data_IF_695345890001
#
_entry.id   IF_695345890001
#
_cell.length_a   1.000
_cell.length_b   1.000
_cell.length_c   1.000
_cell.angle_alpha   90.00
_cell.angle_beta   90.00
_cell.angle_gamma   90.00
#
_symmetry.space_group_name_H-M   'P 1'
#
loop_
_entity.id
_entity.type
_entity.pdbx_description
1 polymer ?
#
# COMPACT_ATOMS: atom_id res chain seq x y z
N UNK A 1 19.36 -25.36 20.37
CA UNK A 1 18.13 -25.61 18.75
C UNK A 1 18.32 -24.26 17.55
N UNK A 2 18.63 -24.82 16.64
CA UNK A 2 18.68 -23.93 15.50
C UNK A 2 16.99 -23.81 15.03
N UNK A 3 16.81 -22.21 15.16
CA UNK A 3 15.41 -22.10 14.87
C UNK A 3 14.98 -22.24 13.28
N UNK A 4 14.01 -22.69 12.69
CA UNK A 4 13.54 -23.12 11.46
C UNK A 4 13.98 -21.25 10.49
N UNK A 5 14.38 -21.81 9.07
CA UNK A 5 14.79 -20.76 8.06
C UNK A 5 13.47 -19.48 8.30
N UNK A 6 12.22 -20.26 7.89
CA UNK A 6 11.25 -19.60 7.86
C UNK A 6 11.14 -18.16 8.68
N UNK A 7 11.40 -18.41 9.81
CA UNK A 7 10.96 -17.85 10.86
C UNK A 7 12.05 -16.53 11.13
N UNK A 8 13.28 -16.91 11.00
CA UNK A 8 14.23 -15.82 10.49
C UNK A 8 13.80 -14.79 9.72
N UNK A 9 13.32 -15.18 8.56
CA UNK A 9 12.85 -14.74 6.79
C UNK A 9 11.30 -13.33 7.46
N UNK A 10 10.27 -13.95 8.66
CA UNK A 10 9.33 -13.49 8.92
C UNK A 10 9.75 -12.33 9.94
N UNK A 11 10.80 -12.54 10.95
CA UNK A 11 11.30 -12.11 11.63
C UNK A 11 12.16 -10.38 10.94
N UNK A 12 12.65 -10.88 9.55
CA UNK A 12 13.31 -9.42 8.53
C UNK A 12 11.68 -8.81 8.30
N UNK A 13 11.20 -8.91 7.73
CA UNK A 13 9.75 -8.28 7.28
C UNK A 13 9.02 -7.56 8.61
N UNK A 14 9.09 -8.32 9.90
CA UNK A 14 8.69 -7.66 10.79
C UNK A 14 9.34 -6.41 11.54
N UNK A 15 10.86 -6.56 11.35
CA UNK A 15 12.06 -5.55 11.84
C UNK A 15 12.12 -4.39 10.82
N UNK A 16 11.66 -5.15 9.60
CA UNK A 16 11.99 -4.15 8.46
C UNK A 16 11.05 -2.89 8.29
N UNK A 17 9.98 -3.94 8.59
CA UNK A 17 7.94 -2.68 8.52
C UNK A 17 8.43 -1.90 9.93
N UNK A 18 8.81 -2.57 11.05
CA UNK A 18 9.21 -1.36 12.20
C UNK A 18 9.94 -0.48 12.20
N UNK A 19 11.25 -0.56 11.61
CA UNK A 19 12.43 0.27 10.89
C UNK A 19 11.94 1.66 10.44
N UNK A 20 11.74 0.86 9.05
CA UNK A 20 10.54 1.89 7.89
C UNK A 20 9.75 2.39 7.99
N UNK A 21 8.70 2.08 9.57
CA UNK A 21 7.58 2.93 9.87
C UNK A 21 8.06 3.63 10.85
N UNK A 22 9.24 3.69 11.77
CA UNK A 22 9.85 4.69 12.64
C UNK A 22 10.72 5.79 11.74
N UNK A 23 11.99 5.61 10.85
CA UNK A 23 12.63 6.03 10.62
C UNK A 23 12.43 6.94 9.27
N UNK A 24 11.54 6.59 8.37
CA UNK A 24 11.44 6.36 6.70
C UNK A 24 12.18 5.45 6.10
N UNK A 25 11.87 4.63 4.68
CA UNK A 25 12.77 3.98 3.81
C UNK A 25 13.89 4.31 3.53
N UNK A 26 14.27 5.50 3.30
CA UNK A 26 15.29 6.18 2.55
C UNK A 26 16.56 5.97 4.04
N UNK A 27 16.30 6.43 4.72
CA UNK A 27 17.15 5.84 6.06
C UNK A 27 17.30 4.45 6.88
N UNK A 28 16.76 3.21 6.39
CA UNK A 28 16.79 2.25 6.61
C UNK A 28 17.94 1.51 6.06
N UNK A 29 18.74 1.11 6.08
CA UNK A 29 19.70 0.42 5.43
C UNK A 29 19.37 -0.93 5.69
N UNK A 30 19.76 -2.28 5.11
CA UNK A 30 19.75 -3.89 5.35
C UNK A 30 20.97 -3.80 6.12
N UNK A 31 22.08 -3.13 6.47
CA UNK A 31 23.01 -3.27 7.58
C UNK A 31 22.28 -3.07 9.00
N UNK A 32 21.45 -1.87 8.70
CA UNK A 32 20.63 -1.33 9.95
C UNK A 32 19.71 -2.06 10.92
N UNK A 33 19.31 -3.00 9.67
CA UNK A 33 18.32 -4.19 9.82
C UNK A 33 18.84 -5.59 10.76
N UNK A 34 20.31 -5.80 10.31
CA UNK A 34 20.79 -6.74 10.52
C UNK A 34 21.31 -6.47 11.96
N UNK A 35 21.91 -5.51 12.33
CA UNK A 35 22.00 -5.03 13.48
C UNK A 35 20.60 -5.21 14.79
N UNK A 36 19.73 -4.68 14.25
CA UNK A 36 18.54 -4.69 14.97
C UNK A 36 18.14 -6.02 15.63
N UNK A 37 18.55 -7.08 14.29
CA UNK A 37 18.18 -8.51 14.87
C UNK A 37 19.07 -9.57 15.31
N UNK A 38 20.50 -8.43 15.30
CA UNK A 38 21.47 -9.08 16.20
C UNK A 38 21.50 -10.48 15.24
N UNK A 39 22.00 -10.00 14.01
CA UNK A 39 22.47 -10.90 13.05
C UNK A 39 23.37 -10.70 12.27
N UNK A 40 23.96 -11.20 11.47
CA UNK A 40 25.57 -11.10 10.54
C UNK A 40 24.79 -10.73 9.12
N UNK A 41 25.42 -9.61 8.38
CA UNK A 41 24.51 -9.38 7.77
C UNK A 41 24.72 -10.35 6.10
N UNK A 42 25.56 -10.89 6.09
CA UNK A 42 25.35 -12.07 5.02
C UNK A 42 24.13 -13.14 5.27
N UNK A 43 23.78 -13.32 6.43
CA UNK A 43 22.82 -13.97 7.15
C UNK A 43 20.90 -13.11 6.53
N UNK A 44 20.80 -12.09 6.73
CA UNK A 44 20.26 -10.90 6.02
C UNK A 44 20.44 -11.52 4.34
N UNK A 45 21.44 -11.58 3.91
CA UNK A 45 21.01 -11.94 2.40
C UNK A 45 21.32 -13.06 2.06
N UNK A 46 21.44 -13.99 2.57
CA UNK A 46 21.07 -15.34 2.25
C UNK A 46 19.38 -15.17 2.28
N UNK A 47 18.69 -13.95 2.56
CA UNK A 47 17.16 -14.69 2.54
C UNK A 47 16.97 -13.31 1.85
N UNK A 48 17.38 -11.99 1.53
CA UNK A 48 17.16 -11.40 1.05
C UNK A 48 18.24 -10.29 0.20
N UNK A 49 18.12 -10.26 -1.09
CA UNK A 49 19.49 -10.12 -1.94
C UNK A 49 19.93 -8.41 -1.78
N UNK A 50 18.31 -7.74 -1.76
CA UNK A 50 18.96 -5.86 -1.24
C UNK A 50 17.28 -5.51 -0.48
N UNK A 51 16.92 -4.23 -0.47
CA UNK A 51 16.09 -3.68 0.07
C UNK A 51 14.78 -3.81 -0.65
N UNK A 52 15.49 -3.45 -1.98
CA UNK A 52 13.66 -3.69 -2.39
C UNK A 52 12.74 -4.80 -2.19
N UNK A 53 14.08 -5.96 -2.55
CA UNK A 53 13.30 -7.12 -2.28
C UNK A 53 12.36 -7.31 -0.90
N UNK A 54 12.89 -6.80 0.19
CA UNK A 54 12.26 -7.06 1.38
C UNK A 54 10.67 -5.82 1.15
N UNK A 55 10.95 -4.41 0.42
CA UNK A 55 9.89 -3.64 0.33
C UNK A 55 9.11 -3.99 -0.55
N UNK A 56 9.33 -5.08 -1.65
CA UNK A 56 8.45 -5.56 -2.50
C UNK A 56 7.50 -6.81 -1.76
N UNK A 57 8.00 -7.91 -0.66
CA UNK A 57 7.40 -8.62 -0.11
C UNK A 57 6.30 -8.03 0.89
N UNK A 58 6.76 -6.89 1.63
CA UNK A 58 6.52 -5.78 3.13
C UNK A 58 4.79 -5.86 1.74
N UNK A 59 5.21 -4.92 0.77
CA UNK A 59 3.84 -4.50 -0.13
C UNK A 59 3.42 -5.87 -0.72
N UNK A 60 3.36 -6.96 -0.88
CA UNK A 60 2.57 -7.87 -1.09
C UNK A 60 2.08 -8.30 0.04
N UNK A 61 2.33 -8.61 1.42
CA UNK A 61 1.52 -8.75 2.25
C UNK A 61 0.69 -7.36 2.81
N UNK A 62 0.81 -6.74 2.19
CA UNK A 62 0.21 -5.49 2.40
C UNK A 62 -0.99 -5.29 1.44
N UNK A 63 -1.09 -5.55 0.27
CA UNK A 63 -1.71 -5.85 -0.81
C UNK A 63 -2.60 -7.24 -0.59
N UNK A 64 -1.96 -8.27 0.21
CA UNK A 64 -2.56 -9.46 0.50
C UNK A 64 -4.08 -9.16 1.65
N UNK A 65 -3.71 -8.15 2.49
CA UNK A 65 -4.27 -7.41 3.48
C UNK A 65 -5.61 -6.78 2.66
N UNK A 66 -5.20 -5.57 1.98
CA UNK A 66 -6.27 -4.78 1.18
C UNK A 66 -7.06 -5.18 0.14
N UNK A 67 -6.22 -6.46 -0.49
CA UNK A 67 -6.89 -6.25 -1.51
C UNK A 67 -8.56 -7.76 -1.14
N UNK A 68 -9.00 -8.20 -0.40
CA UNK A 68 -9.97 -8.79 0.07
C UNK A 68 -11.30 -7.66 0.40
N UNK A 69 -10.66 -6.26 0.96
CA UNK A 69 -11.51 -5.42 1.54
C UNK A 69 -12.35 -4.98 0.32
N UNK A 70 -11.34 -4.58 -0.77
CA UNK A 70 -11.59 -3.97 -1.92
C UNK A 70 -12.87 -4.48 -3.04
N UNK A 71 -12.57 -5.99 -2.44
CA UNK A 71 -13.74 -6.97 -3.47
C UNK A 71 -15.01 -7.48 -2.58
N UNK A 72 -15.17 -6.80 -1.56
CA UNK A 72 -16.64 -6.79 -0.91
C UNK A 72 -17.50 -6.02 -1.64
N UNK A 73 -18.58 -7.03 -1.39
CA UNK A 73 -20.14 -6.22 -2.37
C UNK A 73 -20.31 -5.00 -1.98
N UNK A 74 -21.26 -4.21 -2.89
CA UNK A 74 -21.46 -2.98 -2.90
C UNK A 74 -22.19 -2.79 -1.37
N UNK A 75 -21.94 -1.51 -0.34
CA UNK A 75 -22.85 -1.36 0.72
C UNK A 75 -23.89 -1.27 0.95
N UNK A 76 -24.84 -1.60 1.55
CA UNK A 76 -26.22 -1.55 1.77
C UNK A 76 -26.74 -0.23 2.76
N UNK A 77 -25.27 0.31 3.12
CA UNK A 77 -26.09 1.08 4.85
C UNK A 77 -24.28 1.82 5.19
N UNK A 78 -24.80 2.98 5.42
CA UNK A 78 -23.22 3.70 5.43
C UNK A 78 -22.08 3.42 6.72
N UNK A 79 -22.99 2.33 7.57
CA UNK A 79 -22.18 1.86 8.32
C UNK A 79 -21.22 0.87 7.71
N UNK A 80 -21.65 0.10 6.37
CA UNK A 80 -20.77 -0.73 5.74
C UNK A 80 -19.26 0.21 5.24
N UNK A 81 -19.56 1.21 4.75
CA UNK A 81 -18.57 2.40 4.35
C UNK A 81 -17.39 2.87 5.35
N UNK A 82 -18.46 2.64 6.73
CA UNK A 82 -17.51 3.60 7.52
C UNK A 82 -16.51 2.38 7.80
N UNK A 83 -17.41 1.40 8.49
CA UNK A 83 -16.12 -0.02 8.46
C UNK A 83 -15.09 -0.34 7.31
N UNK A 84 -15.67 -0.30 6.17
CA UNK A 84 -14.31 -0.59 5.44
C UNK A 84 -13.63 0.50 5.34
N UNK A 85 -13.71 1.92 5.33
CA UNK A 85 -12.38 3.08 5.58
C UNK A 85 -12.08 2.63 6.86
N UNK A 86 -12.73 2.26 8.18
CA UNK A 86 -11.80 2.32 9.32
C UNK A 86 -10.73 1.00 9.11
N UNK A 87 -10.73 -0.19 8.46
CA UNK A 87 -9.80 -1.28 8.13
C UNK A 87 -8.88 -0.86 7.35
N UNK A 88 -9.57 0.17 6.33
CA UNK A 88 -8.01 0.64 5.28
C UNK A 88 -7.57 1.45 5.80
N UNK A 89 -7.76 2.44 6.81
CA UNK A 89 -6.99 3.12 7.64
C UNK A 89 -6.16 2.52 8.62
N UNK A 90 -6.84 1.46 8.86
CA UNK A 90 -5.94 0.35 10.21
C UNK A 90 -5.10 0.03 9.14
N UNK A 91 -5.04 -0.67 8.14
CA UNK A 91 -3.95 -1.13 6.91
C UNK A 91 -2.76 -0.29 6.48
N UNK A 92 -3.45 0.91 6.36
CA UNK A 92 -2.75 2.12 6.03
C UNK A 92 -1.35 2.58 7.01
N UNK A 93 -1.87 2.77 8.45
CA UNK A 93 -1.71 2.88 9.87
C UNK A 93 0.19 1.89 9.78
N UNK A 94 -0.57 0.76 9.83
CA UNK A 94 0.35 -0.45 9.80
C UNK A 94 1.95 -0.48 8.55
N UNK A 95 1.38 -0.39 7.32
CA UNK A 95 2.30 0.01 6.26
C UNK A 95 2.32 1.35 5.83
N UNK A 96 2.74 2.73 7.65
CA UNK A 96 2.89 4.34 7.07
C UNK A 96 3.85 4.21 6.19
N UNK A 97 4.59 3.57 5.96
CA UNK A 97 6.53 3.83 5.05
C UNK A 97 5.97 3.82 3.58
N UNK A 98 4.88 3.00 3.37
CA UNK A 98 4.45 2.87 2.13
C UNK A 98 3.86 4.22 1.11
N UNK A 99 3.29 4.94 2.17
CA UNK A 99 2.66 5.93 1.85
C UNK A 99 3.39 7.59 1.66
N UNK A 100 4.37 7.32 3.01
CA UNK A 100 5.07 8.76 3.39
C UNK A 100 6.22 8.92 2.35
N UNK A 101 6.74 7.33 1.91
CA UNK A 101 8.06 7.05 0.96
C UNK A 101 7.62 6.83 -0.61
N UNK A 102 6.40 6.64 -0.94
CA UNK A 102 5.46 5.89 -1.85
C UNK A 102 6.09 6.53 -3.19
N UNK A 103 6.95 8.24 -3.57
CA UNK A 103 7.54 8.55 -4.69
C UNK A 103 8.79 7.53 -5.25
N UNK A 104 9.39 7.77 -3.96
CA UNK A 104 11.21 7.36 -3.56
C UNK A 104 10.96 5.71 -4.37
N UNK A 105 10.04 4.95 -3.20
CA UNK A 105 9.88 3.78 -3.68
C UNK A 105 9.35 2.97 -4.92
N UNK A 106 8.56 3.39 -5.60
CA UNK A 106 8.03 3.63 -6.60
C UNK A 106 8.77 4.29 -7.98
N UNK A 107 9.60 4.88 -7.92
CA UNK A 107 10.80 5.56 -9.05
C UNK A 107 11.64 4.72 -8.97
N UNK A 108 11.88 3.98 -8.13
CA UNK A 108 13.06 2.81 -8.35
C UNK A 108 12.71 1.76 -8.62
N UNK A 109 11.41 1.28 -8.54
CA UNK A 109 10.43 -0.07 -9.10
C UNK A 109 9.30 0.16 -9.35
N UNK A 110 9.77 0.22 -11.06
CA UNK A 110 8.64 0.20 -11.78
C UNK A 110 7.53 -1.03 -12.16
N UNK A 111 7.84 -2.26 -11.26
CA UNK A 111 6.95 -3.44 -11.15
C UNK A 111 6.38 -2.93 -9.97
N UNK A 112 6.47 -2.30 -8.67
CA UNK A 112 5.67 -1.80 -8.09
C UNK A 112 5.21 -0.88 -8.22
N UNK A 113 5.67 -0.10 -8.65
CA UNK A 113 4.75 1.09 -9.41
C UNK A 113 3.37 1.16 -10.13
N UNK A 114 3.66 0.07 -11.00
CA UNK A 114 2.22 -0.34 -11.54
C UNK A 114 1.31 -0.91 -10.53
N UNK A 115 1.70 -1.81 -9.79
CA UNK A 115 0.71 -2.39 -8.49
C UNK A 115 0.26 -1.71 -8.04
N UNK A 116 1.04 -0.59 -7.46
CA UNK A 116 0.50 0.57 -6.59
C UNK A 116 -0.45 1.31 -7.52
N UNK A 117 -0.16 1.69 -8.38
CA UNK A 117 -0.99 2.26 -9.46
C UNK A 117 -2.86 1.21 -9.68
N UNK A 118 -2.37 0.24 -10.00
CA UNK A 118 -3.59 -0.68 -9.84
C UNK A 118 -4.35 -0.76 -8.84
N UNK A 119 -3.41 -1.07 -7.61
CA UNK A 119 -4.73 -1.15 -6.13
C UNK A 119 -5.14 0.36 -5.78
N UNK A 120 -4.45 1.31 -6.12
CA UNK A 120 -5.19 2.57 -6.24
C UNK A 120 -6.39 2.82 -6.71
N UNK A 121 -6.37 2.38 -8.29
CA UNK A 121 -7.51 2.39 -9.56
C UNK A 121 -8.66 1.69 -8.60
N UNK A 122 -8.40 0.51 -8.25
CA UNK A 122 -9.14 -0.72 -7.61
C UNK A 122 -10.32 -0.36 -6.23
N UNK A 123 -9.08 0.63 -5.51
CA UNK A 123 -9.27 1.55 -4.21
C UNK A 123 -11.01 2.72 -4.88
N UNK A 124 -10.00 3.54 -5.57
CA UNK A 124 -11.20 4.85 -6.53
C UNK A 124 -12.18 3.87 -6.65
N UNK A 125 -12.28 2.84 -7.83
CA UNK A 125 -14.07 2.08 -8.13
C UNK A 125 -14.60 1.48 -7.15
N UNK A 126 -14.16 1.14 -5.93
CA UNK A 126 -14.41 0.60 -4.97
C UNK A 126 -15.27 1.74 -3.71
N UNK A 127 -14.70 2.89 -3.74
CA UNK A 127 -15.49 3.89 -3.01
C UNK A 127 -16.33 4.43 -4.33
N UNK A 128 -16.49 4.56 -4.98
CA UNK A 128 -17.14 4.94 -6.01
C UNK A 128 -18.63 4.34 -6.42
N UNK A 129 -18.31 2.97 -6.01
CA UNK A 129 -19.44 1.97 -6.39
C UNK A 129 -20.23 1.86 -4.80
N UNK A 130 -19.73 1.89 -3.95
CA UNK A 130 -19.94 2.28 -2.59
C UNK A 130 -21.11 3.89 -2.63
N UNK A 131 -20.47 4.61 -2.83
CA UNK A 131 -21.10 5.68 -2.97
C UNK A 131 -22.30 5.66 -3.44
N UNK A 132 -22.23 5.61 -5.15
CA UNK A 132 -23.45 5.47 -6.05
C UNK A 132 -24.39 4.31 -5.31
N UNK A 133 -24.21 3.25 -4.69
CA UNK A 133 -25.14 2.45 -4.12
C UNK A 133 -25.89 2.82 -2.94
N UNK A 134 -25.21 4.18 -1.91
CA UNK A 134 -25.46 4.73 -1.17
C UNK A 134 -26.67 5.53 -1.58
N UNK A 135 -26.43 6.24 -2.56
CA UNK A 135 -26.87 7.47 -3.49
C UNK A 135 -28.52 6.62 -3.78
N UNK A 136 -28.68 5.53 -4.34
CA UNK A 136 -29.54 4.54 -4.94
C UNK A 136 -30.40 4.08 -4.14
N UNK A 137 -29.68 4.04 -2.98
CA UNK A 137 -30.82 3.40 -1.40
C UNK A 137 -31.46 4.73 -0.99
N UNK A 138 -30.77 5.47 -0.57
CA UNK A 138 -31.07 7.11 -0.47
C UNK A 138 -30.81 7.45 0.82
N UNK A 139 -29.71 6.66 1.47
CA UNK A 139 -28.60 6.93 2.41
C UNK A 139 -27.95 8.15 2.44
N UNK A 140 -27.76 8.38 0.68
CA UNK A 140 -26.89 9.51 0.33
C UNK A 140 -27.21 10.40 -0.43
N UNK A 141 -27.09 11.81 -0.55
CA UNK A 141 -27.89 12.51 -1.48
C UNK A 141 -26.42 12.57 -2.50
N UNK A 142 -26.59 12.93 -3.71
CA UNK A 142 -26.06 12.95 -4.81
C UNK A 142 -25.92 14.34 -4.88
N UNK A 143 -24.20 14.63 -4.62
CA UNK A 143 -23.70 15.64 -4.75
C UNK A 143 -23.92 16.28 -6.36
N UNK A 144 -24.30 17.34 -6.73
CA UNK A 144 -24.06 18.04 -8.02
C UNK A 144 -22.02 18.47 -7.86
N UNK A 145 -21.84 17.16 -9.05
CA UNK A 145 -20.48 17.10 -9.26
C UNK A 145 -19.61 16.71 -7.98
N UNK A 146 -18.91 16.19 -7.90
CA UNK A 146 -17.01 16.00 -7.06
C UNK A 146 -16.43 16.45 -8.49
N UNK A 147 -16.07 17.78 -8.01
CA UNK A 147 -15.44 18.70 -8.90
C UNK A 147 -13.89 18.17 -9.21
N UNK A 148 -13.62 17.13 -7.78
CA UNK A 148 -12.10 17.03 -7.21
C UNK A 148 -11.65 15.93 -7.91
N UNK A 149 -12.05 15.17 -9.23
CA UNK A 149 -11.57 14.53 -10.06
C UNK A 149 -11.60 14.87 -11.66
N UNK A 150 -11.57 15.91 -11.92
CA UNK A 150 -11.71 16.18 -13.70
C UNK A 150 -10.28 17.28 -13.67
N UNK A 151 -9.75 17.06 -13.10
CA UNK A 151 -8.26 17.65 -13.39
C UNK A 151 -7.23 16.84 -14.04
N UNK A 152 -7.20 17.24 -15.22
CA UNK A 152 -5.82 16.67 -16.06
C UNK A 152 -6.12 15.73 -17.28
N UNK A 153 -7.26 16.23 -18.29
CA UNK A 153 -6.80 15.78 -19.68
C UNK A 153 -5.15 16.83 -19.94
N UNK A 154 -4.50 15.87 -20.15
CA UNK A 154 -3.35 16.59 -20.83
C UNK A 154 -3.69 17.23 -21.75
N UNK A 155 -3.32 18.67 -22.06
CA UNK A 155 -3.18 19.59 -23.52
C UNK A 155 -2.80 18.42 -24.30
N UNK A 156 -3.88 18.49 -25.88
CA UNK A 156 -3.58 17.77 -26.64
C UNK A 156 -2.53 18.43 -27.61
N UNK A 157 -1.34 17.52 -27.77
CA UNK A 157 -0.41 17.60 -28.19
C UNK A 157 -0.01 17.79 -29.90
N UNK A 158 -1.28 18.10 -30.17
CA UNK A 158 -1.38 17.63 -31.72
C UNK A 158 -2.10 19.23 -32.32
N UNK A 159 -1.62 20.71 -31.90
CA UNK A 159 -2.16 21.78 -32.54
C UNK A 159 -0.35 22.29 -32.58
N UNK A 160 0.62 21.96 -33.40
CA UNK A 160 2.13 23.09 -34.12
C UNK A 160 2.04 21.73 -34.93
N UNK A 161 1.83 22.33 -36.42
CA UNK A 161 2.46 22.90 -37.36
C UNK A 161 2.28 24.40 -38.35
#
# INVERSE_FOLDING_TARGET
MRKPPRRTRERILETSLALMNREGEPHVTTADIADEMNISPGNLYYHFRNKDDIIGELYDAYERTVAPLLATPPAAEVEDLWFLLHLLFERMHEYRFLYRDLDEITSRNRKLAVRVADLLRRLESTVLELSRSLVRNGRMRASERPRLLAADRPPDVRACR
#
